data_IF_001455359503
#
_entry.id   IF_001455359503
#
_cell.length_a   1.000
_cell.length_b   1.000
_cell.length_c   1.000
_cell.angle_alpha   90.00
_cell.angle_beta   90.00
_cell.angle_gamma   90.00
#
_symmetry.space_group_name_H-M   'P 1'
#
loop_
_entity.id
_entity.type
_entity.pdbx_description
1 polymer ?
#
# COMPACT_ATOMS: atom_id res chain seq x y z
N UNK A 1 -10.56 35.50 -16.92
CA UNK A 1 -10.19 34.15 -16.53
C UNK A 1 -10.47 33.04 -17.52
N UNK A 2 -9.39 32.79 -18.22
CA UNK A 2 -9.92 31.46 -19.15
C UNK A 2 -10.03 30.71 -18.47
N UNK A 3 -10.80 29.60 -18.11
CA UNK A 3 -10.73 28.43 -17.93
C UNK A 3 -10.83 27.17 -19.22
N UNK A 4 -10.08 26.35 -19.18
CA UNK A 4 -9.74 25.32 -20.64
C UNK A 4 -10.15 24.34 -19.66
N UNK A 5 -11.32 24.21 -20.05
CA UNK A 5 -12.15 22.72 -19.32
C UNK A 5 -11.08 21.49 -20.74
N UNK A 6 -10.85 20.11 -19.76
CA UNK A 6 -10.12 19.15 -20.21
C UNK A 6 -11.55 18.31 -21.47
N UNK A 7 -10.91 18.06 -22.11
CA UNK A 7 -11.89 16.90 -23.63
C UNK A 7 -11.14 15.61 -23.15
N UNK A 8 -12.14 14.61 -23.21
CA UNK A 8 -11.97 13.50 -23.34
C UNK A 8 -10.82 12.99 -24.10
N UNK A 9 -9.99 13.62 -25.29
CA UNK A 9 -9.85 13.68 -26.31
C UNK A 9 -8.50 14.54 -26.30
N UNK A 10 -8.09 15.00 -25.07
CA UNK A 10 -6.67 15.54 -25.05
C UNK A 10 -6.04 14.61 -24.78
N UNK A 11 -4.63 14.79 -25.18
CA UNK A 11 -3.61 14.36 -25.17
C UNK A 11 -2.98 14.08 -23.95
N UNK A 12 -3.20 12.10 -23.38
CA UNK A 12 -2.69 11.88 -21.91
C UNK A 12 -0.97 12.48 -21.81
N UNK A 13 -0.54 12.61 -19.99
CA UNK A 13 1.18 12.76 -20.51
C UNK A 13 1.11 13.75 -18.61
N UNK A 14 2.51 13.98 -18.77
CA UNK A 14 2.60 15.31 -17.57
C UNK A 14 2.24 16.47 -18.21
N UNK A 15 1.06 17.36 -17.73
CA UNK A 15 0.95 18.87 -18.00
C UNK A 15 1.12 19.78 -17.08
N UNK A 16 1.52 20.75 -17.13
CA UNK A 16 1.62 21.71 -16.41
C UNK A 16 0.73 23.04 -16.72
N UNK A 17 0.14 22.89 -15.55
CA UNK A 17 -0.82 24.28 -15.01
C UNK A 17 -0.07 25.57 -14.72
N UNK A 18 -0.56 26.52 -14.88
CA UNK A 18 -0.01 27.92 -13.95
C UNK A 18 -1.17 29.28 -13.58
N UNK A 19 -1.29 29.71 -12.92
CA UNK A 19 -1.72 30.13 -12.59
C UNK A 19 -1.55 31.24 -12.20
N UNK A 20 -1.50 32.44 -12.76
CA UNK A 20 -1.51 33.86 -12.12
C UNK A 20 -2.45 34.92 -11.68
N UNK A 21 -2.48 34.99 -10.09
CA UNK A 21 -3.08 35.64 -9.71
C UNK A 21 -2.58 37.63 -8.67
N UNK A 22 -2.71 38.31 -9.00
CA UNK A 22 -2.40 39.36 -9.12
C UNK A 22 -1.26 39.42 -8.98
N UNK A 23 0.03 39.40 -8.59
CA UNK A 23 1.79 39.80 -9.26
C UNK A 23 2.60 38.33 -8.67
N UNK A 24 1.25 37.54 -8.53
CA UNK A 24 1.85 35.80 -8.31
C UNK A 24 1.36 34.77 -9.59
N UNK A 25 2.60 34.04 -9.41
CA UNK A 25 2.30 33.19 -10.17
C UNK A 25 2.85 31.80 -9.81
N UNK A 26 1.71 30.77 -9.36
CA UNK A 26 1.68 29.51 -9.15
C UNK A 26 1.58 28.59 -10.51
N UNK A 27 2.42 27.43 -9.96
CA UNK A 27 3.20 26.45 -10.91
C UNK A 27 2.61 24.97 -10.40
N UNK A 28 1.46 24.23 -10.90
CA UNK A 28 1.61 22.88 -10.94
C UNK A 28 1.53 21.55 -11.95
N UNK A 29 2.44 20.55 -11.48
CA UNK A 29 2.13 19.75 -12.48
C UNK A 29 1.34 18.63 -12.23
N UNK A 30 0.41 17.98 -13.25
CA UNK A 30 -0.43 17.44 -13.46
C UNK A 30 -0.13 16.59 -14.52
N UNK A 31 -0.88 14.79 -13.90
CA UNK A 31 -0.49 13.68 -14.79
C UNK A 31 -2.12 13.60 -15.14
N UNK A 32 -2.41 13.44 -16.72
CA UNK A 32 -3.78 13.20 -16.87
C UNK A 32 -3.08 11.86 -17.70
N UNK A 33 -4.25 11.07 -17.09
CA UNK A 33 -4.05 9.64 -17.38
C UNK A 33 -5.61 8.65 -18.01
N UNK A 34 -5.52 7.98 -18.97
CA UNK A 34 -6.38 7.37 -19.50
C UNK A 34 -6.80 6.15 -18.58
N UNK A 35 -8.16 6.75 -18.09
CA UNK A 35 -8.72 5.38 -16.91
C UNK A 35 -9.40 4.09 -18.26
N UNK A 36 -8.51 3.52 -18.33
CA UNK A 36 -9.07 2.04 -18.91
C UNK A 36 -9.51 1.32 -17.91
N UNK A 37 -11.33 0.91 -18.21
CA UNK A 37 -11.85 0.18 -17.00
C UNK A 37 -11.32 -1.32 -17.17
N UNK A 38 -10.78 -1.86 -16.18
CA UNK A 38 -10.64 -3.13 -15.98
C UNK A 38 -11.87 -4.06 -16.67
N UNK A 39 -11.38 -5.22 -17.24
CA UNK A 39 -12.31 -6.14 -18.52
C UNK A 39 -11.92 -7.44 -17.87
N UNK A 40 -11.18 -7.68 -16.71
CA UNK A 40 -10.88 -8.98 -16.43
C UNK A 40 -11.41 -8.52 -14.36
N UNK A 41 -12.31 -9.45 -13.87
CA UNK A 41 -12.18 -9.48 -12.55
C UNK A 41 -10.82 -10.38 -12.35
N UNK A 42 -9.95 -9.80 -10.78
CA UNK A 42 -8.80 -10.65 -10.36
C UNK A 42 -9.41 -10.46 -9.37
N UNK A 43 -9.06 -11.62 -8.96
CA UNK A 43 -9.11 -12.11 -7.20
C UNK A 43 -7.79 -12.97 -6.77
N UNK A 44 -7.12 -12.36 -5.75
CA UNK A 44 -5.81 -12.92 -5.01
C UNK A 44 -6.10 -13.49 -3.66
N UNK A 45 -5.71 -14.86 -3.24
CA UNK A 45 -6.32 -15.32 -2.41
C UNK A 45 -5.05 -15.50 -1.22
N UNK A 46 -5.20 -14.62 -0.25
CA UNK A 46 -3.98 -14.94 1.01
C UNK A 46 -4.36 -15.66 1.94
N UNK A 47 -3.68 -16.71 2.54
CA UNK A 47 -4.17 -17.71 3.03
C UNK A 47 -4.10 -16.60 4.78
N UNK A 48 -3.37 -15.41 4.96
CA UNK A 48 -3.61 -15.05 6.33
C UNK A 48 -4.20 -13.68 6.08
N UNK A 49 -4.67 -13.05 7.31
CA UNK A 49 -5.03 -11.55 6.79
C UNK A 49 -4.19 -10.72 7.72
N UNK A 50 -2.86 -11.44 8.59
CA UNK A 50 -1.45 -10.35 8.64
C UNK A 50 -0.78 -10.73 8.91
N UNK A 51 0.44 -10.74 7.73
CA UNK A 51 1.52 -10.87 8.06
C UNK A 51 2.50 -11.38 8.89
N UNK A 52 2.63 -11.97 9.77
CA UNK A 52 3.66 -12.11 10.76
C UNK A 52 5.44 -11.77 9.93
N UNK A 53 5.87 -11.33 11.38
CA UNK A 53 7.26 -11.42 10.98
C UNK A 53 8.10 -12.82 10.90
N UNK A 54 7.17 -13.34 11.48
CA UNK A 54 8.24 -15.30 11.33
C UNK A 54 7.48 -15.82 9.61
N UNK A 55 6.90 -15.26 9.33
CA UNK A 55 6.18 -15.94 7.76
C UNK A 55 7.77 -15.26 6.79
N UNK A 56 8.42 -16.42 6.69
CA UNK A 56 9.29 -16.14 5.32
C UNK A 56 8.26 -16.27 4.13
N UNK A 57 7.81 -16.90 4.04
CA UNK A 57 7.40 -17.64 2.42
C UNK A 57 5.82 -17.86 2.76
N UNK A 58 4.49 -17.70 1.78
CA UNK A 58 2.86 -17.75 1.73
C UNK A 58 2.87 -18.20 0.95
N UNK A 59 1.62 -19.23 0.54
CA UNK A 59 1.32 -19.03 -0.91
C UNK A 59 0.05 -18.28 -0.93
N UNK A 60 0.22 -18.41 -2.43
CA UNK A 60 -0.60 -17.43 -3.31
C UNK A 60 -1.54 -17.48 -4.22
N UNK A 61 -2.52 -18.10 -3.85
CA UNK A 61 -3.61 -17.90 -5.66
C UNK A 61 -4.20 -16.68 -6.34
N UNK A 62 -3.52 -16.21 -7.05
CA UNK A 62 -4.28 -15.47 -8.23
C UNK A 62 -5.13 -16.00 -9.01
N UNK A 63 -6.27 -15.58 -9.12
CA UNK A 63 -7.30 -16.39 -10.01
C UNK A 63 -7.98 -15.03 -11.00
N UNK A 64 -8.47 -15.15 -12.64
CA UNK A 64 -8.72 -14.03 -13.24
C UNK A 64 -9.85 -14.37 -14.02
N UNK A 65 -10.53 -13.84 -14.10
CA UNK A 65 -11.95 -14.07 -15.14
C UNK A 65 -12.27 -13.07 -16.25
N UNK A 66 -12.63 -13.12 -17.19
CA UNK A 66 -13.13 -11.95 -17.93
C UNK A 66 -14.43 -11.37 -17.64
N UNK A 67 -14.91 -10.22 -17.51
CA UNK A 67 -15.95 -9.78 -16.61
C UNK A 67 -17.63 -10.11 -17.73
N UNK A 68 -17.58 -10.82 -18.76
CA UNK A 68 -18.20 -11.79 -19.45
C UNK A 68 -18.17 -13.37 -18.66
N UNK A 69 -17.49 -13.62 -17.85
CA UNK A 69 -17.50 -14.75 -17.48
C UNK A 69 -16.90 -15.79 -17.54
N UNK A 70 -16.07 -15.57 -18.97
CA UNK A 70 -15.36 -16.61 -19.53
C UNK A 70 -13.70 -16.71 -18.79
N UNK A 71 -13.52 -17.98 -18.78
CA UNK A 71 -11.68 -17.78 -17.87
C UNK A 71 -10.72 -17.09 -18.99
N UNK A 72 -10.14 -16.41 -17.71
CA UNK A 72 -8.58 -15.81 -18.59
C UNK A 72 -8.01 -16.81 -18.67
N UNK A 73 -7.76 -17.74 -19.66
CA UNK A 73 -6.98 -18.80 -19.56
C UNK A 73 -4.86 -17.92 -20.45
N UNK A 74 -4.25 -18.34 -20.40
CA UNK A 74 -2.93 -18.71 -20.71
C UNK A 74 -2.47 -16.77 -20.76
N UNK A 75 -2.81 -15.92 -20.18
CA UNK A 75 -2.84 -14.06 -20.34
C UNK A 75 -1.68 -14.45 -19.09
N UNK A 76 -0.74 -13.28 -19.52
CA UNK A 76 0.29 -12.77 -18.86
C UNK A 76 -0.16 -12.12 -17.57
N UNK A 77 1.03 -12.52 -16.67
CA UNK A 77 0.25 -11.90 -15.20
C UNK A 77 1.41 -11.14 -14.24
N UNK A 78 1.51 -10.49 -13.83
CA UNK A 78 2.78 -9.69 -12.86
C UNK A 78 1.75 -9.27 -11.52
N UNK A 79 2.77 -9.78 -10.61
CA UNK A 79 2.70 -9.38 -9.44
C UNK A 79 3.74 -8.72 -8.64
N UNK A 80 3.33 -7.48 -7.83
CA UNK A 80 4.34 -6.88 -7.77
C UNK A 80 3.90 -6.36 -5.63
N UNK A 81 4.77 -6.59 -4.96
CA UNK A 81 4.72 -6.29 -3.68
C UNK A 81 5.08 -5.05 -3.36
N UNK A 82 4.72 -3.68 -2.47
CA UNK A 82 5.40 -2.56 -2.02
C UNK A 82 4.80 -2.95 -0.32
N UNK A 83 5.78 -2.41 0.08
CA UNK A 83 5.98 -2.36 1.50
C UNK A 83 6.22 -0.97 2.21
N UNK A 84 4.92 -0.26 2.96
CA UNK A 84 5.46 1.01 3.40
C UNK A 84 4.72 0.88 4.65
N UNK A 85 5.05 2.03 5.58
CA UNK A 85 4.68 2.51 7.17
C UNK A 85 3.64 2.96 6.94
N UNK A 86 2.99 2.58 7.84
CA UNK A 86 1.15 2.59 8.38
C UNK A 86 2.09 3.20 10.18
N UNK A 87 0.28 3.95 10.50
CA UNK A 87 0.39 4.38 11.99
C UNK A 87 -0.29 3.06 12.23
N UNK A 88 1.06 2.61 13.78
CA UNK A 88 0.78 1.26 14.05
C UNK A 88 -0.46 1.79 15.32
N UNK A 89 -1.76 1.59 15.44
CA UNK A 89 -2.74 1.21 16.30
C UNK A 89 -3.61 -0.02 16.80
N UNK A 90 -3.78 0.15 17.95
CA UNK A 90 -4.24 -1.36 18.35
C UNK A 90 -5.36 -0.92 19.16
N UNK A 91 -6.77 -1.35 19.17
CA UNK A 91 -7.96 -1.09 19.50
C UNK A 91 -8.29 -0.13 20.97
N UNK A 92 -7.73 -0.73 21.91
CA UNK A 92 -7.55 -0.72 23.15
C UNK A 92 -6.59 0.40 23.95
N UNK A 93 -5.83 1.08 23.15
CA UNK A 93 -4.74 1.68 23.53
C UNK A 93 -4.23 2.80 22.18
N UNK A 94 -5.76 3.17 21.63
CA UNK A 94 -5.59 4.36 21.25
C UNK A 94 -4.59 6.14 21.60
N UNK A 95 -4.39 6.12 22.45
CA UNK A 95 -3.71 7.15 23.20
C UNK A 95 -2.54 6.82 23.39
N UNK A 96 -1.73 5.54 22.72
CA UNK A 96 0.20 5.32 22.83
C UNK A 96 0.04 5.54 21.57
N UNK A 97 1.37 5.92 21.68
CA UNK A 97 1.93 5.54 19.98
C UNK A 97 3.24 4.58 20.19
N UNK A 98 2.97 4.10 18.91
CA UNK A 98 3.76 3.05 18.89
C UNK A 98 5.01 2.96 17.89
N UNK A 99 4.47 3.57 17.30
CA UNK A 99 5.59 4.33 16.19
C UNK A 99 7.02 4.32 16.60
N UNK A 100 8.18 4.04 16.32
CA UNK A 100 9.50 4.68 16.20
C UNK A 100 9.68 6.54 15.60
N UNK A 101 9.18 7.49 16.07
CA UNK A 101 9.62 8.62 15.17
C UNK A 101 10.93 8.63 14.64
N UNK A 102 11.81 8.22 15.18
CA UNK A 102 13.30 8.63 14.71
C UNK A 102 13.75 7.40 13.49
N UNK A 103 12.64 6.36 13.31
CA UNK A 103 12.94 5.34 12.25
C UNK A 103 12.72 5.95 11.17
N UNK A 104 13.61 6.51 10.02
CA UNK A 104 12.82 6.63 8.75
C UNK A 104 12.43 4.83 7.74
N UNK A 105 11.57 4.97 7.42
CA UNK A 105 11.26 3.64 6.56
C UNK A 105 10.98 4.29 4.68
N UNK A 106 11.71 3.77 3.97
CA UNK A 106 11.62 3.88 2.54
C UNK A 106 10.84 2.81 2.30
N UNK A 107 9.58 3.25 1.39
CA UNK A 107 9.03 2.25 0.58
C UNK A 107 9.41 1.27 -0.31
N UNK A 108 9.80 0.08 0.07
CA UNK A 108 10.41 -1.27 -0.64
C UNK A 108 9.11 -1.71 -1.96
N UNK A 109 9.61 -1.95 -2.98
CA UNK A 109 8.99 -2.33 -3.84
C UNK A 109 10.01 -3.79 -4.49
N UNK A 110 8.94 -4.68 -4.84
CA UNK A 110 9.52 -6.13 -5.07
C UNK A 110 8.53 -6.79 -6.14
N UNK A 111 9.39 -7.46 -7.37
CA UNK A 111 8.39 -8.03 -8.22
C UNK A 111 8.12 -9.56 -7.46
N UNK A 112 7.07 -9.89 -7.01
CA UNK A 112 6.92 -11.16 -6.60
C UNK A 112 6.49 -12.60 -7.20
N UNK A 113 6.02 -12.12 -8.44
CA UNK A 113 5.81 -13.00 -9.38
C UNK A 113 5.74 -12.23 -11.12
N UNK A 114 6.19 -13.33 -12.18
CA UNK A 114 6.26 -12.75 -13.04
C UNK A 114 6.05 -14.10 -14.10
N UNK A 115 4.88 -14.38 -14.82
CA UNK A 115 4.15 -15.62 -15.15
C UNK A 115 2.70 -15.54 -16.26
N UNK A 116 2.73 -16.79 -16.31
CA UNK A 116 1.04 -16.87 -17.43
C UNK A 116 0.17 -17.66 -16.08
N UNK A 117 -0.81 -17.40 -16.65
CA UNK A 117 -2.20 -18.00 -15.82
C UNK A 117 -2.18 -19.56 -16.65
N UNK A 118 -2.30 -20.77 -15.90
CA UNK A 118 -3.09 -21.65 -16.52
C UNK A 118 -4.23 -21.56 -17.23
N UNK A 119 -4.86 -22.91 -17.80
CA UNK A 119 -5.65 -23.11 -18.89
C UNK A 119 -7.45 -22.89 -18.24
N UNK A 120 -7.10 -22.55 -16.70
CA UNK A 120 -7.96 -22.42 -15.84
C UNK A 120 -8.29 -20.92 -15.09
N UNK A 121 -7.57 -20.46 -15.64
CA UNK A 121 -6.79 -18.81 -15.35
C UNK A 121 -6.23 -18.36 -14.04
N UNK A 122 -5.28 -19.75 -13.25
CA UNK A 122 -5.34 -19.21 -12.26
C UNK A 122 -3.40 -19.38 -12.15
N UNK A 123 -3.13 -18.61 -10.87
CA UNK A 123 -1.59 -18.69 -10.99
C UNK A 123 -1.37 -19.15 -9.41
N UNK A 124 -0.59 -19.91 -8.55
CA UNK A 124 -0.22 -20.62 -7.82
C UNK A 124 1.40 -19.75 -7.37
N UNK A 125 2.00 -19.16 -6.88
CA UNK A 125 2.95 -19.00 -6.40
C UNK A 125 3.35 -18.78 -5.02
N UNK A 126 4.56 -18.65 -4.76
CA UNK A 126 5.21 -19.10 -3.41
C UNK A 126 5.30 -17.24 -2.87
N UNK A 127 4.41 -16.48 -2.04
CA UNK A 127 4.96 -14.78 -1.79
C UNK A 127 6.23 -15.00 -0.71
N UNK A 128 7.90 -14.29 -1.30
CA UNK A 128 8.96 -14.12 0.03
C UNK A 128 8.34 -12.56 0.38
N UNK A 129 8.56 -13.09 1.33
CA UNK A 129 8.60 -11.95 2.22
C UNK A 129 9.81 -10.97 2.60
N UNK A 130 10.18 -9.52 2.27
CA UNK A 130 11.51 -9.24 2.69
C UNK A 130 11.49 -9.12 3.93
N UNK A 131 13.09 -9.06 4.32
CA UNK A 131 13.22 -9.01 5.60
C UNK A 131 12.83 -7.36 5.93
N UNK A 132 11.98 -6.90 7.19
CA UNK A 132 11.68 -5.33 7.15
C UNK A 132 12.52 -5.14 8.70
N UNK A 133 13.79 -5.02 8.45
CA UNK A 133 14.78 -4.78 9.86
C UNK A 133 14.47 -3.25 10.57
N UNK A 134 14.54 -2.88 9.76
CA UNK A 134 14.01 -1.00 9.88
C UNK A 134 12.56 -0.52 9.81
N UNK A 135 11.60 -1.17 10.56
CA UNK A 135 10.47 -0.88 10.37
C UNK A 135 10.52 -0.16 10.88
N UNK A 136 9.61 0.92 11.74
CA UNK A 136 9.36 1.83 12.61
C UNK A 136 7.98 1.59 13.65
N UNK A 137 7.22 1.03 13.44
CA UNK A 137 5.92 0.00 13.43
C UNK A 137 5.70 -1.16 12.58
N UNK A 138 4.68 -0.87 12.83
CA UNK A 138 3.71 -2.36 11.57
C UNK A 138 3.42 -1.40 9.83
N UNK A 139 3.34 -2.08 9.51
CA UNK A 139 3.56 -2.09 7.95
C UNK A 139 2.65 -2.27 6.59
N UNK A 140 2.23 -1.65 5.82
CA UNK A 140 1.16 -2.55 5.33
C UNK A 140 1.69 -2.88 3.77
N UNK A 141 1.45 -4.46 3.58
CA UNK A 141 1.69 -5.17 2.44
C UNK A 141 0.70 -4.53 1.31
N UNK A 142 1.21 -4.37 0.22
CA UNK A 142 0.22 -3.80 -1.03
C UNK A 142 0.92 -4.62 -1.75
N UNK A 143 -0.19 -5.48 -2.50
CA UNK A 143 -0.09 -6.45 -3.34
C UNK A 143 -0.80 -5.91 -5.03
N UNK A 144 -0.26 -5.47 -5.78
CA UNK A 144 -0.95 -5.06 -7.04
C UNK A 144 -0.45 -6.18 -8.30
N UNK A 145 -1.62 -6.65 -8.31
CA UNK A 145 -1.60 -7.83 -9.93
C UNK A 145 -1.81 -7.23 -11.22
N UNK A 146 -1.46 -7.17 -12.22
CA UNK A 146 -1.54 -6.54 -13.38
C UNK A 146 -1.80 -8.27 -13.91
N UNK A 147 -3.14 -8.25 -14.54
CA UNK A 147 -3.15 -9.55 -16.14
C UNK A 147 -3.28 -8.45 -17.45
N UNK A 148 -2.28 -8.80 -18.35
CA UNK A 148 -2.03 -8.72 -19.70
C UNK A 148 -3.32 -9.08 -20.42
N UNK A 149 -3.85 -8.31 -21.30
CA UNK A 149 -4.86 -8.68 -22.32
C UNK A 149 -3.64 -9.16 -23.38
N UNK A 150 -3.90 -9.86 -24.88
CA UNK A 150 -3.60 -10.04 -26.15
C UNK A 150 -3.05 -8.81 -26.52
N UNK A 151 -4.38 -8.05 -26.20
CA UNK A 151 -4.09 -6.40 -26.90
C UNK A 151 -2.72 -5.39 -25.98
N UNK A 152 -2.25 -6.02 -25.20
CA UNK A 152 -1.10 -5.31 -24.03
C UNK A 152 -1.48 -4.39 -23.33
N UNK A 153 -3.24 -4.45 -22.82
CA UNK A 153 -3.86 -3.31 -22.02
C UNK A 153 -3.60 -4.39 -20.40
N UNK A 154 -3.40 -3.34 -19.88
CA UNK A 154 -4.00 -4.73 -18.37
C UNK A 154 -4.81 -4.31 -17.37
N UNK A 155 -5.73 -5.20 -16.80
CA UNK A 155 -6.89 -5.17 -15.70
C UNK A 155 -5.94 -5.17 -14.82
N UNK A 156 -5.96 -4.39 -13.62
CA UNK A 156 -5.25 -3.97 -12.15
C UNK A 156 -6.07 -4.04 -10.90
N UNK A 157 -5.51 -5.15 -10.20
CA UNK A 157 -6.11 -5.22 -8.64
C UNK A 157 -4.92 -4.96 -7.86
N UNK A 158 -5.72 -4.55 -6.84
CA UNK A 158 -4.95 -3.90 -5.49
C UNK A 158 -5.34 -4.68 -4.32
N UNK A 159 -4.79 -5.18 -3.54
CA UNK A 159 -5.12 -5.68 -2.13
C UNK A 159 -4.09 -5.39 -0.90
N UNK A 160 -4.01 -4.94 -0.02
CA UNK A 160 -3.30 -4.41 1.08
C UNK A 160 -4.14 -5.02 2.23
N UNK A 161 -2.30 -5.61 3.14
CA UNK A 161 -2.81 -6.62 4.13
C UNK A 161 -1.80 -6.03 5.18
N UNK A 162 -1.85 -6.10 6.95
CA UNK A 162 -0.87 -5.71 7.46
C UNK A 162 -0.21 -6.93 7.85
N UNK A 163 1.19 -6.16 7.87
CA UNK A 163 2.63 -6.48 8.03
C UNK A 163 2.64 -6.38 9.55
N UNK A 164 2.79 -7.12 10.35
CA UNK A 164 3.43 -7.30 11.83
C UNK A 164 5.05 -7.48 11.29
N UNK A 165 6.26 -7.03 11.44
CA UNK A 165 7.76 -7.09 11.28
C UNK A 165 8.19 -7.28 13.08
N UNK A 166 6.99 -7.64 13.80
CA UNK A 166 7.86 -7.29 15.36
C UNK A 166 6.82 -8.32 15.84
N UNK A 167 6.97 -9.30 17.09
CA UNK A 167 6.28 -10.17 17.64
C UNK A 167 5.38 -9.87 18.78
N UNK A 168 6.22 -7.99 19.46
CA UNK A 168 5.33 -6.94 20.13
C UNK A 168 5.57 -6.05 19.80
N UNK A 169 4.72 -5.41 20.75
CA UNK A 169 5.14 -3.71 20.28
C UNK A 169 4.88 -2.69 21.36
N UNK A 170 5.83 -1.95 22.19
CA UNK A 170 6.09 -1.39 22.88
C UNK A 170 5.45 0.44 22.74
N UNK A 171 4.27 0.14 23.62
CA UNK A 171 3.93 2.02 23.43
C UNK A 171 3.89 2.93 24.59
N UNK A 172 4.37 4.09 23.90
CA UNK A 172 4.40 4.96 25.47
C UNK A 172 3.23 6.64 25.27
N UNK A 173 2.54 6.48 25.82
CA UNK A 173 1.65 7.49 26.55
C UNK A 173 2.40 8.38 27.12
N UNK A 174 2.45 10.27 26.16
CA UNK A 174 2.81 10.90 27.17
C UNK A 174 1.51 11.88 27.59
N UNK A 175 1.14 11.40 29.12
CA UNK A 175 0.29 12.39 29.37
C UNK A 175 0.26 13.73 29.58
N UNK A 176 0.42 14.47 28.27
CA UNK A 176 0.90 15.80 28.63
C UNK A 176 -0.62 16.40 29.12
N UNK A 177 -0.30 17.41 29.92
CA UNK A 177 -1.76 18.36 29.47
C UNK A 177 -1.90 19.42 28.54
N UNK A 178 -3.21 20.07 27.96
CA UNK A 178 -3.12 20.05 26.90
C UNK A 178 -2.34 21.45 26.41
N UNK A 179 -1.52 21.72 25.83
CA UNK A 179 -0.16 22.48 25.35
C UNK A 179 0.86 21.54 24.76
N UNK A 180 1.37 22.57 23.35
CA UNK A 180 2.60 22.30 22.47
C UNK A 180 3.76 22.11 23.20
N UNK A 181 3.62 21.96 23.93
CA UNK A 181 5.56 22.24 24.66
C UNK A 181 5.93 21.96 26.15
N UNK A 182 6.48 20.51 25.87
CA UNK A 182 7.20 20.04 27.58
C UNK A 182 8.16 21.00 28.01
N UNK A 183 7.81 21.93 29.03
CA UNK A 183 8.54 22.86 29.47
C UNK A 183 10.25 21.51 30.67
N UNK A 184 11.09 22.17 30.34
CA UNK A 184 12.54 21.08 30.77
C UNK A 184 12.25 20.95 31.99
N UNK A 185 11.56 21.43 33.40
CA UNK A 185 11.23 20.67 34.52
C UNK A 185 10.25 20.25 35.02
N UNK A 186 9.39 20.08 33.89
CA UNK A 186 8.38 18.95 33.79
C UNK A 186 8.18 17.58 34.52
N UNK A 187 8.17 17.25 35.53
CA UNK A 187 8.32 15.74 35.65
C UNK A 187 6.77 14.87 35.30
N UNK A 188 7.19 14.60 34.60
CA UNK A 188 5.56 14.30 33.51
C UNK A 188 5.44 12.90 33.55
N UNK A 189 4.13 12.62 33.81
CA UNK A 189 4.27 10.74 34.48
C UNK A 189 4.37 10.57 32.50
N UNK A 190 5.00 9.29 32.33
CA UNK A 190 5.58 8.40 31.54
C UNK A 190 4.95 7.09 31.54
N UNK A 191 3.20 6.43 30.91
CA UNK A 191 3.20 5.46 30.90
C UNK A 191 3.53 4.81 29.82
N UNK A 192 4.43 3.36 30.02
CA UNK A 192 4.92 2.46 29.24
C UNK A 192 3.69 1.40 28.54
N UNK A 193 3.38 1.02 27.75
CA UNK A 193 2.59 -0.24 27.59
C UNK A 193 3.45 -0.84 26.48
N UNK A 194 3.39 -2.50 27.16
CA UNK A 194 3.88 -3.64 25.79
C UNK A 194 2.47 -3.85 25.15
N UNK A 195 2.55 -4.33 24.35
CA UNK A 195 1.25 -5.01 23.55
C UNK A 195 1.81 -6.72 22.61
N UNK A 196 1.39 -7.41 23.13
CA UNK A 196 1.87 -8.84 22.73
C UNK A 196 0.35 -8.89 21.12
N UNK A 197 0.69 -8.92 20.05
CA UNK A 197 -0.11 -9.41 19.30
C UNK A 197 -1.01 -11.06 19.41
N UNK A 198 -1.67 -11.18 20.13
CA UNK A 198 -2.43 -12.29 20.07
C UNK A 198 -3.02 -12.89 18.48
N UNK A 199 -2.71 -13.72 18.57
CA UNK A 199 -2.85 -14.91 17.38
C UNK A 199 -4.29 -15.07 16.56
#
# INVERSE_FOLDING_TARGET
AMCNCLHPEDPTGLWNAYVKVGGTAFHKSLRIETVKPNRLKINLKLPEKVIQASTKEMPVMLTSTWLTGATASRLKTKVEMSLSKVNTQFKNYGQYIFNNPATEFTTVKNDVFDGTLDAEGKANFMLKLPAATNAPGMLNATLTSRVFEPGGDASIYTQSIPFSPFSSYVGINLNQPKGKYIETDHEGRRETCCTRRES
#
